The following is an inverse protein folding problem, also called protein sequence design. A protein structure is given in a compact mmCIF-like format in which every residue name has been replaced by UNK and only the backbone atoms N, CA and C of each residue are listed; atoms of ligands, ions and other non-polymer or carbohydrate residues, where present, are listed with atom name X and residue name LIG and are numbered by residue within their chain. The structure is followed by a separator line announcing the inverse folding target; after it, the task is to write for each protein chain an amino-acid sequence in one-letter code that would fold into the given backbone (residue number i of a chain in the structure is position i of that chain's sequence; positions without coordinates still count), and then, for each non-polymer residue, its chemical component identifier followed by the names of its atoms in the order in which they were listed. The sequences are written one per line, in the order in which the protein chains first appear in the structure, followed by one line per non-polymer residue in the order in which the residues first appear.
data_IF_254663274391
#
_entry.id   IF_254663274391
#
_cell.length_a   1.000
_cell.length_b   1.000
_cell.length_c   1.000
_cell.angle_alpha   90.00
_cell.angle_beta   90.00
_cell.angle_gamma   90.00
#
_symmetry.space_group_name_H-M   'P 1'
#
loop_
_entity.id
_entity.type
_entity.pdbx_description
1 polymer ?
#
# COMPACT_ATOMS: atom_id res chain seq x y z
N UNK A 1 10.28 -9.60 0.54
CA UNK A 1 9.84 -8.43 -0.19
C UNK A 1 9.81 -7.17 0.75
N UNK A 2 10.06 -5.60 0.03
CA UNK A 2 10.52 -4.93 0.96
C UNK A 2 9.22 -3.77 0.77
N UNK A 3 8.72 -3.50 1.85
CA UNK A 3 7.46 -1.90 1.30
C UNK A 3 8.38 -1.36 0.51
N UNK A 4 7.12 -0.70 -0.22
CA UNK A 4 7.88 0.42 -1.38
C UNK A 4 7.63 1.57 -0.55
N UNK A 5 6.65 1.52 0.57
CA UNK A 5 6.52 3.00 1.24
C UNK A 5 7.72 3.16 1.91
N UNK A 6 7.81 2.31 3.06
CA UNK A 6 8.84 2.29 4.00
C UNK A 6 10.27 1.96 4.25
N UNK A 7 10.39 0.86 2.76
CA UNK A 7 11.46 -0.19 2.77
C UNK A 7 11.53 -1.35 3.98
N UNK A 8 10.76 -1.48 4.61
CA UNK A 8 10.27 -2.02 5.96
C UNK A 8 10.25 -3.46 5.48
N UNK A 9 10.95 -4.80 6.13
CA UNK A 9 10.67 -6.28 5.85
C UNK A 9 9.40 -6.82 5.92
N UNK A 10 8.99 -6.01 6.97
CA UNK A 10 7.55 -6.35 8.13
C UNK A 10 6.76 -6.65 7.05
N UNK A 11 6.35 -7.00 5.94
CA UNK A 11 5.19 -6.84 4.73
C UNK A 11 4.59 -8.59 4.75
N UNK A 12 3.54 -8.85 5.10
CA UNK A 12 2.41 -9.58 5.06
C UNK A 12 2.04 -10.30 3.85
N UNK A 13 1.64 -11.39 3.50
CA UNK A 13 0.69 -11.10 2.29
C UNK A 13 -0.43 -11.68 2.33
N UNK A 14 -1.72 -10.44 2.08
CA UNK A 14 -3.10 -10.56 2.47
C UNK A 14 -4.24 -11.11 1.59
N UNK A 15 -3.50 -11.16 0.29
CA UNK A 15 -4.54 -11.78 -0.64
C UNK A 15 -3.92 -12.25 -2.15
N UNK A 16 -4.79 -12.51 -3.06
CA UNK A 16 -3.98 -12.87 -4.17
C UNK A 16 -3.08 -11.43 -5.24
N UNK A 17 -1.54 -11.51 -5.11
CA UNK A 17 -0.80 -10.35 -5.06
C UNK A 17 -1.06 -8.65 -4.61
N UNK A 18 -1.43 -9.19 -3.34
CA UNK A 18 -1.69 -8.19 -1.99
C UNK A 18 -1.27 -8.46 -0.55
N UNK A 19 -0.42 -7.33 -0.37
CA UNK A 19 0.68 -7.14 0.33
C UNK A 19 0.11 -6.07 1.32
N UNK A 20 0.85 -6.29 3.01
CA UNK A 20 0.29 -5.31 3.82
C UNK A 20 1.58 -5.14 4.71
N UNK A 21 1.91 -3.91 5.14
CA UNK A 21 3.05 -3.44 5.93
C UNK A 21 2.79 -3.42 7.14
N UNK A 22 2.95 -4.08 8.39
CA UNK A 22 3.06 -4.01 9.65
C UNK A 22 3.79 -2.20 10.20
N UNK A 23 4.73 -1.69 9.78
CA UNK A 23 5.35 -0.89 9.87
C UNK A 23 4.30 0.65 9.72
N UNK A 24 4.08 0.85 8.59
CA UNK A 24 3.20 1.95 8.15
C UNK A 24 1.49 1.71 7.83
N UNK A 25 1.31 0.51 8.33
CA UNK A 25 0.00 0.17 7.68
C UNK A 25 -0.32 0.59 6.12
N UNK A 26 0.10 0.36 5.72
CA UNK A 26 -0.13 0.13 3.87
C UNK A 26 0.06 -0.81 3.47
N UNK A 27 -1.82 -1.33 2.68
CA UNK A 27 -1.71 -1.85 1.58
C UNK A 27 -1.04 -1.84 0.31
N UNK A 28 -1.03 -2.61 -0.45
CA UNK A 28 -0.42 -2.67 -1.99
C UNK A 28 -0.66 -4.14 -2.49
N UNK A 29 -1.04 -3.53 -4.16
CA UNK A 29 -0.95 -5.21 -4.55
C UNK A 29 -0.52 -4.89 -5.76
N UNK A 30 0.06 -6.15 -6.09
CA UNK A 30 1.30 -6.04 -7.48
C UNK A 30 1.03 -6.44 -8.60
N UNK A 31 -0.61 -6.52 -9.29
CA UNK A 31 -0.96 -6.61 -10.54
C UNK A 31 -0.66 -6.50 -11.65
N UNK A 32 -0.12 -6.78 -12.74
CA UNK A 32 0.31 -6.92 -14.14
C UNK A 32 1.09 -5.47 -13.81
N UNK A 33 2.29 -6.25 -13.18
CA UNK A 33 3.50 -4.71 -13.39
C UNK A 33 2.51 -3.03 -13.00
N UNK A 34 2.06 -3.16 -12.36
CA UNK A 34 1.06 -2.05 -11.69
C UNK A 34 1.29 -1.84 -9.79
N UNK A 35 1.40 -0.91 -9.52
CA UNK A 35 1.69 -1.55 -7.94
C UNK A 35 0.69 -0.21 -7.35
N UNK A 36 -0.42 -0.91 -6.99
CA UNK A 36 -1.47 0.32 -5.79
C UNK A 36 -0.99 0.18 -4.51
N UNK A 37 -1.63 1.15 -4.33
CA UNK A 37 -1.03 1.62 -2.94
C UNK A 37 -2.25 1.96 -1.92
N UNK A 38 -2.57 1.46 -1.11
CA UNK A 38 -3.94 1.91 0.27
C UNK A 38 -3.27 2.10 0.95
N UNK A 39 -3.68 3.36 1.77
CA UNK A 39 -3.26 3.42 3.54
C UNK A 39 -4.20 3.10 4.32
N UNK A 40 -4.52 2.26 5.29
CA UNK A 40 -4.99 2.17 6.32
C UNK A 40 -5.05 2.98 7.70
N UNK A 41 -6.48 4.09 7.23
CA UNK A 41 -6.72 4.74 7.91
C UNK A 41 -7.52 4.26 9.30
N UNK A 42 -7.15 5.18 10.28
CA UNK A 42 -7.24 4.23 11.63
C UNK A 42 -8.88 4.05 11.72
N UNK A 43 -9.71 4.19 11.39
CA UNK A 43 -11.07 3.55 11.16
C UNK A 43 -11.07 2.33 10.73
N UNK A 44 -9.68 1.85 9.76
CA UNK A 44 -9.88 0.63 8.95
C UNK A 44 -10.44 0.75 7.63
N UNK A 45 -10.41 1.73 7.68
CA UNK A 45 -11.03 2.18 5.77
C UNK A 45 -9.95 2.49 4.99
N UNK A 46 -9.86 1.99 3.74
CA UNK A 46 -8.72 1.75 2.75
C UNK A 46 -8.90 3.29 2.19
N UNK A 47 -7.80 3.86 1.93
CA UNK A 47 -7.59 5.02 1.16
C UNK A 47 -6.62 5.33 -0.17
N UNK A 48 -7.20 5.24 -1.27
CA UNK A 48 -6.19 4.77 -2.18
C UNK A 48 -4.76 5.94 -2.20
N UNK A 49 -3.51 5.55 -2.30
CA UNK A 49 -2.57 6.78 -2.69
C UNK A 49 -2.44 6.97 -3.96
N UNK A 50 -3.03 5.99 -4.65
CA UNK A 50 -3.20 6.40 -6.34
C UNK A 50 -3.98 7.08 -6.51
N UNK A 51 -4.86 7.39 -6.03
CA UNK A 51 -5.92 8.52 -6.13
C UNK A 51 -5.32 9.95 -6.27
N UNK A 52 -4.19 10.44 -6.53
CA UNK A 52 -3.55 11.99 -5.90
C UNK A 52 -2.07 12.46 -6.09
N UNK A 53 -1.75 12.17 -7.13
CA UNK A 53 -1.06 13.16 -8.19
C UNK A 53 -1.36 14.16 -8.72
N UNK A 54 -2.29 14.75 -8.11
CA UNK A 54 -2.40 16.06 -8.54
C UNK A 54 -1.63 17.03 -8.47
N UNK A 55 -0.77 16.86 -9.40
CA UNK A 55 0.24 18.29 -9.19
C UNK A 55 -0.04 19.31 -9.54
N UNK A 56 -0.52 19.75 -8.25
CA UNK A 56 -1.67 20.84 -7.97
C UNK A 56 -1.96 21.11 -6.51
N UNK A 57 -0.43 21.34 -5.84
CA UNK A 57 -0.23 22.26 -4.52
C UNK A 57 1.15 22.29 -4.18
#
# INVERSE_FOLDING_TARGET
MNCPVCGGVQVGKVGNDQYYCWNCFVEFNTSRGKISLYEVAEDGSLVSLNDSFDIGR
#
